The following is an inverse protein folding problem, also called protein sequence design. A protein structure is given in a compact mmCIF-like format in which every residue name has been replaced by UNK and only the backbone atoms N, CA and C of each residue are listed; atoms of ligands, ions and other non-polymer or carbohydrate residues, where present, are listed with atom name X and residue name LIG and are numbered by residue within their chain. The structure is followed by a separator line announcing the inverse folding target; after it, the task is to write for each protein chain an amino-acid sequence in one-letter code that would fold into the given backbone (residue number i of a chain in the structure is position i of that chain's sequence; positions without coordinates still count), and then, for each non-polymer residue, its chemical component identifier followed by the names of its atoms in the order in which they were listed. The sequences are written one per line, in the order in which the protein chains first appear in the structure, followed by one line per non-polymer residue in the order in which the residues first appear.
data_IF_482251755100
#
_entry.id   IF_482251755100
#
_cell.length_a   1.000
_cell.length_b   1.000
_cell.length_c   1.000
_cell.angle_alpha   90.00
_cell.angle_beta   90.00
_cell.angle_gamma   90.00
#
_symmetry.space_group_name_H-M   'P 1'
#
loop_
_entity.id
_entity.type
_entity.pdbx_description
1 polymer ?
#
# COMPACT_ATOMS: atom_id res chain seq x y z
N UNK A 1 19.78 -1.59 0.58
CA UNK A 1 18.79 -1.80 -0.12
C UNK A 1 17.13 -1.63 0.80
N UNK A 2 16.98 -0.99 1.38
CA UNK A 2 15.91 -1.33 2.62
C UNK A 2 14.91 -0.05 1.99
N UNK A 3 14.90 1.07 1.81
CA UNK A 3 14.67 2.15 1.60
C UNK A 3 13.85 2.33 0.11
N UNK A 4 14.36 2.02 -0.91
CA UNK A 4 13.38 1.84 -2.23
C UNK A 4 12.67 0.46 -2.45
N UNK A 5 12.60 -0.75 -1.54
CA UNK A 5 11.63 -1.32 -1.34
C UNK A 5 10.73 -1.22 -0.23
N UNK A 6 10.55 -0.08 0.61
CA UNK A 6 9.53 0.41 1.68
C UNK A 6 9.20 1.74 0.41
N UNK A 7 9.80 2.59 -0.37
CA UNK A 7 8.89 3.08 -1.13
C UNK A 7 7.60 2.58 -2.06
N UNK A 8 8.35 1.57 -2.85
CA UNK A 8 7.31 0.70 -3.97
C UNK A 8 6.16 0.05 -3.10
N UNK A 9 6.73 -0.32 -1.86
CA UNK A 9 5.67 -0.72 -0.90
C UNK A 9 4.27 -0.27 -0.39
N UNK A 10 4.66 1.22 -0.87
CA UNK A 10 3.78 2.34 -0.26
C UNK A 10 3.14 2.83 -1.89
N UNK A 11 4.07 3.22 -2.61
CA UNK A 11 3.63 3.47 -3.87
C UNK A 11 2.63 2.38 -5.01
N UNK A 12 3.06 1.47 -5.02
CA UNK A 12 2.30 0.39 -5.32
C UNK A 12 0.92 0.23 -5.40
N UNK A 13 0.06 0.05 -4.13
CA UNK A 13 -1.06 0.05 -4.70
C UNK A 13 -1.68 1.55 -4.20
N UNK A 14 -1.37 2.47 -4.03
CA UNK A 14 -1.89 3.75 -4.62
C UNK A 14 -1.69 3.86 -6.35
N UNK A 15 -0.52 3.70 -6.81
CA UNK A 15 -0.95 4.01 -8.11
C UNK A 15 -1.74 2.64 -8.80
N UNK A 16 -1.48 1.41 -8.52
CA UNK A 16 -2.88 0.87 -9.30
C UNK A 16 -4.09 1.50 -8.33
N UNK A 17 -4.45 1.91 -7.44
CA UNK A 17 -5.84 2.25 -7.49
C UNK A 17 -6.09 3.73 -8.69
N UNK A 18 -4.94 4.84 -8.14
CA UNK A 18 -5.15 6.00 -9.54
C UNK A 18 -5.44 5.65 -10.31
N UNK A 19 -4.72 4.44 -11.47
CA UNK A 19 -4.90 4.05 -12.78
C UNK A 19 -6.07 3.12 -12.97
N UNK A 20 -7.11 2.32 -12.10
CA UNK A 20 -8.02 1.69 -12.08
C UNK A 20 -8.98 2.86 -11.82
N UNK A 21 -9.07 3.85 -11.00
CA UNK A 21 -10.34 5.08 -10.90
C UNK A 21 -10.37 6.10 -11.78
N UNK A 22 -9.14 6.12 -12.27
CA UNK A 22 -8.77 7.53 -13.81
C UNK A 22 -9.99 7.00 -14.33
N UNK A 23 -10.03 6.10 -15.27
CA UNK A 23 -10.68 6.05 -16.40
C UNK A 23 -11.79 5.76 -16.66
N UNK A 24 -12.66 5.78 -14.82
CA UNK A 24 -13.99 4.96 -14.90
C UNK A 24 -14.89 6.60 -14.54
N UNK A 25 -13.96 7.33 -13.61
CA UNK A 25 -14.42 8.40 -12.71
C UNK A 25 -14.64 9.30 -13.58
N UNK A 26 -13.70 9.86 -14.41
CA UNK A 26 -13.60 11.13 -15.00
C UNK A 26 -14.07 11.12 -16.26
N UNK A 27 -15.05 11.75 -16.95
CA UNK A 27 -16.21 12.00 -18.29
C UNK A 27 -15.95 13.09 -18.93
N UNK A 28 -14.81 13.42 -19.58
CA UNK A 28 -14.81 14.32 -20.35
C UNK A 28 -15.75 15.05 -21.69
N UNK A 29 -16.60 13.63 -21.55
CA UNK A 29 -17.52 13.80 -23.11
C UNK A 29 -18.99 14.46 -22.14
N UNK A 30 -18.74 15.34 -21.27
CA UNK A 30 -20.15 16.03 -20.97
C UNK A 30 -20.47 17.30 -21.37
N UNK A 31 -22.05 17.87 -21.12
CA UNK A 31 -21.67 19.03 -21.80
C UNK A 31 -20.93 19.90 -20.94
N UNK A 32 -21.08 21.62 -21.43
CA UNK A 32 -20.62 22.71 -20.15
C UNK A 32 -21.31 22.70 -19.22
N UNK A 33 -22.22 22.49 -18.82
CA UNK A 33 -23.11 22.35 -17.61
C UNK A 33 -22.71 20.98 -16.60
N UNK A 34 -22.57 19.89 -16.99
CA UNK A 34 -22.47 18.84 -16.43
C UNK A 34 -21.14 18.53 -15.50
N UNK A 35 -21.26 17.55 -14.31
CA UNK A 35 -20.19 17.69 -13.69
C UNK A 35 -19.21 16.19 -14.39
N UNK A 36 -17.62 17.05 -14.30
CA UNK A 36 -16.96 15.95 -14.95
C UNK A 36 -17.10 14.91 -14.31
N UNK A 37 -16.91 15.17 -12.60
CA UNK A 37 -16.62 13.95 -11.97
C UNK A 37 -17.92 12.89 -11.34
N UNK A 38 -17.76 11.78 -10.91
CA UNK A 38 -18.74 10.96 -10.13
C UNK A 38 -18.18 11.31 -8.63
N UNK A 39 -19.63 11.39 -7.92
CA UNK A 39 -20.13 11.54 -7.10
C UNK A 39 -19.30 10.26 -5.81
N UNK A 40 -18.88 9.26 -6.33
CA UNK A 40 -18.19 8.17 -5.94
C UNK A 40 -16.66 8.62 -5.88
N UNK A 41 -15.85 9.98 -6.14
CA UNK A 41 -14.67 10.14 -5.98
C UNK A 41 -14.18 9.82 -4.40
N UNK A 42 -15.21 10.05 -3.53
CA UNK A 42 -14.39 9.81 -2.03
C UNK A 42 -13.70 8.36 -1.94
N UNK A 43 -14.65 7.14 -2.49
CA UNK A 43 -14.01 6.13 -2.61
C UNK A 43 -12.61 5.72 -2.90
N UNK A 44 -12.36 6.51 -4.04
CA UNK A 44 -10.62 6.47 -4.24
C UNK A 44 -9.65 6.61 -2.83
N UNK A 45 -10.15 7.75 -2.09
CA UNK A 45 -9.60 7.94 -1.25
C UNK A 45 -9.75 6.58 -0.04
N UNK A 46 -10.93 6.37 -0.14
CA UNK A 46 -11.08 5.31 0.78
C UNK A 46 -10.25 3.77 0.62
N UNK A 47 -10.55 3.67 -0.42
CA UNK A 47 -9.74 1.84 -1.31
C UNK A 47 -8.04 2.78 -1.07
N UNK A 48 -8.03 3.48 -1.17
CA UNK A 48 -6.07 4.00 -1.54
C UNK A 48 -5.75 3.45 0.00
N UNK A 49 -6.39 4.31 1.07
CA UNK A 49 -5.97 4.22 2.49
C UNK A 49 -6.26 2.89 2.63
N UNK A 50 -6.86 2.40 2.67
CA UNK A 50 -7.35 1.01 3.01
C UNK A 50 -5.91 0.19 2.69
N UNK A 51 -5.66 0.25 1.10
CA UNK A 51 -4.87 -0.80 0.50
C UNK A 51 -3.58 -0.71 1.29
N UNK A 52 -3.11 0.55 1.21
CA UNK A 52 -2.14 1.40 2.30
C UNK A 52 -1.66 0.90 3.26
N UNK A 53 -2.80 0.87 4.29
CA UNK A 53 -3.37 0.53 5.45
C UNK A 53 -2.40 -1.21 5.50
N UNK A 54 -3.49 -1.90 5.15
CA UNK A 54 -3.05 -3.35 4.67
C UNK A 54 -1.79 -3.36 4.12
N UNK A 55 -1.30 -2.93 3.38
CA UNK A 55 0.25 -3.72 2.88
C UNK A 55 1.08 -3.13 3.72
N UNK A 56 1.09 -1.95 4.71
CA UNK A 56 1.86 -1.71 5.67
C UNK A 56 1.58 -2.35 7.25
N UNK A 57 0.54 -2.78 7.17
CA UNK A 57 0.29 -3.78 8.52
C UNK A 57 0.93 -4.95 8.11
N UNK A 58 1.02 -5.64 7.22
CA UNK A 58 1.72 -6.69 6.40
C UNK A 58 3.25 -6.60 6.37
N UNK A 59 3.57 -5.26 6.20
CA UNK A 59 5.07 -4.87 6.40
C UNK A 59 5.62 -5.31 7.57
N UNK A 60 4.75 -4.21 8.10
CA UNK A 60 5.04 -4.14 9.91
C UNK A 60 4.74 -5.52 10.91
N UNK A 61 4.18 -6.27 10.42
CA UNK A 61 3.88 -7.77 10.71
C UNK A 61 5.00 -8.83 10.31
N UNK A 62 5.15 -8.74 8.90
CA UNK A 62 6.17 -9.03 8.56
C UNK A 62 7.94 -9.26 9.39
N UNK A 63 8.07 -7.49 9.34
CA UNK A 63 9.11 -7.22 10.11
C UNK A 63 9.77 -7.59 11.45
N UNK A 64 8.58 -7.63 12.23
CA UNK A 64 8.02 -8.28 13.64
C UNK A 64 8.92 -9.54 13.67
N UNK A 65 8.09 -10.89 12.52
CA UNK A 65 8.54 -11.95 12.80
C UNK A 65 9.79 -12.23 12.47
N UNK A 66 10.41 -11.42 11.69
CA UNK A 66 11.66 -11.90 11.57
C UNK A 66 12.56 -11.58 12.20
N UNK A 67 12.13 -10.37 13.40
CA UNK A 67 13.39 -9.76 13.92
C UNK A 67 13.84 -10.86 15.58
N UNK A 68 12.36 -11.96 15.57
CA UNK A 68 12.32 -12.91 16.41
C UNK A 68 12.99 -14.13 16.20
N UNK A 69 13.00 -14.58 14.78
CA UNK A 69 13.38 -15.56 13.76
C UNK A 69 15.33 -15.46 14.07
N UNK A 70 15.63 -14.10 14.27
CA UNK A 70 17.17 -13.74 13.97
C UNK A 70 17.44 -14.19 15.17
N UNK A 71 16.76 -13.34 16.30
CA UNK A 71 16.70 -13.72 18.12
C UNK A 71 17.37 -14.77 18.57
N UNK A 72 16.26 -15.73 18.09
CA UNK A 72 16.48 -16.78 18.19
C UNK A 72 17.88 -17.98 17.85
N UNK A 73 18.04 -17.23 16.32
CA UNK A 73 19.33 -17.69 15.99
C UNK A 73 20.80 -17.02 16.32
N UNK A 74 20.55 -16.06 17.11
CA UNK A 74 21.83 -15.58 17.70
C UNK A 74 22.02 -16.24 19.10
N UNK A 75 21.05 -16.82 19.93
CA UNK A 75 20.91 -17.11 20.96
C UNK A 75 21.25 -18.47 21.13
N UNK A 76 21.10 -19.07 20.59
CA UNK A 76 21.57 -20.74 19.66
C UNK A 76 22.85 -20.38 19.57
N UNK A 77 23.70 -19.82 18.58
CA UNK A 77 24.98 -19.76 17.85
C UNK A 77 25.72 -19.67 19.58
N UNK A 78 25.35 -18.86 20.57
CA UNK A 78 26.26 -18.55 21.65
C UNK A 78 26.11 -19.46 22.57
N UNK A 79 25.56 -20.76 22.51
CA UNK A 79 25.68 -22.10 23.38
C UNK A 79 26.68 -22.14 23.54
N UNK A 80 27.67 -22.06 24.69
CA UNK A 80 28.93 -22.60 24.73
C UNK A 80 28.85 -24.31 24.48
N UNK A 81 29.34 -25.12 23.43
CA UNK A 81 29.73 -26.63 23.56
C UNK A 81 31.06 -27.11 24.27
#
# INVERSE_FOLDING_TARGET
MRVIAAITIIFLPATTTATFFSTSFFDFNVGPHERVYSWWLWLYWLVTIALTAIVLLGAVYWWRRKEEEMATRIRKGKAPQ
#
